data_IF_390630898553
#
_entry.id   IF_390630898553
#
_cell.length_a   1.000
_cell.length_b   1.000
_cell.length_c   1.000
_cell.angle_alpha   90.00
_cell.angle_beta   90.00
_cell.angle_gamma   90.00
#
_symmetry.space_group_name_H-M   'P 1'
#
loop_
_entity.id
_entity.type
_entity.pdbx_description
1 polymer ?
#
# COMPACT_ATOMS: atom_id res chain seq x y z
N UNK A 1 -6.22 -26.61 5.87
CA UNK A 1 -5.23 -25.34 5.30
C UNK A 1 -5.41 -24.64 4.07
N UNK A 2 -5.51 -23.28 4.73
CA UNK A 2 -6.70 -22.28 3.31
C UNK A 2 -5.74 -21.84 2.46
N UNK A 3 -5.89 -22.39 1.21
CA UNK A 3 -5.18 -21.55 -0.09
C UNK A 3 -4.79 -19.81 -0.46
N UNK A 4 -5.00 -19.41 0.80
CA UNK A 4 -5.27 -17.96 0.55
C UNK A 4 -3.94 -17.10 0.94
N UNK A 5 -3.26 -18.26 1.24
CA UNK A 5 -1.59 -17.64 1.71
C UNK A 5 -1.14 -17.75 0.55
N UNK A 6 -1.07 -18.55 -0.09
CA UNK A 6 -0.20 -18.85 -1.36
C UNK A 6 0.00 -17.75 -2.42
N UNK A 7 -1.29 -16.64 -2.24
CA UNK A 7 -1.61 -15.83 -3.75
C UNK A 7 -0.07 -14.76 -3.28
N UNK A 8 0.02 -14.28 -2.34
CA UNK A 8 0.83 -13.22 -1.49
C UNK A 8 2.58 -13.65 -1.72
N UNK A 9 2.35 -14.79 -2.01
CA UNK A 9 4.17 -15.39 -1.95
C UNK A 9 4.68 -15.27 -3.64
N UNK A 10 3.99 -14.93 -4.41
CA UNK A 10 4.06 -14.65 -5.88
C UNK A 10 4.55 -13.09 -6.02
N UNK A 11 6.16 -12.83 -5.92
CA UNK A 11 6.57 -11.41 -6.25
C UNK A 11 6.23 -10.48 -7.45
N UNK A 12 5.78 -11.30 -8.09
CA UNK A 12 5.07 -10.31 -9.52
C UNK A 12 3.61 -10.25 -9.62
N UNK A 13 2.94 -10.42 -8.34
CA UNK A 13 1.69 -10.20 -9.00
C UNK A 13 1.04 -8.58 -8.73
N UNK A 14 1.06 -8.26 -10.09
CA UNK A 14 0.80 -6.98 -10.89
C UNK A 14 -0.11 -6.24 -9.99
N UNK A 15 -1.42 -6.87 -9.65
CA UNK A 15 -2.31 -6.16 -8.90
C UNK A 15 -2.01 -6.10 -7.47
N UNK A 16 -1.01 -6.49 -6.83
CA UNK A 16 -0.68 -6.27 -5.70
C UNK A 16 0.16 -5.06 -5.39
N UNK A 17 1.09 -4.86 -6.72
CA UNK A 17 1.67 -3.74 -7.00
C UNK A 17 1.20 -2.63 -7.70
N UNK A 18 0.01 -2.87 -8.01
CA UNK A 18 -0.70 -1.62 -8.69
C UNK A 18 -1.92 -1.16 -7.30
N UNK A 19 -1.87 -2.20 -6.41
CA UNK A 19 -3.12 -1.40 -5.08
C UNK A 19 -2.01 -1.35 -4.29
N UNK A 20 -0.75 -1.24 -3.71
CA UNK A 20 0.27 -1.38 -2.76
C UNK A 20 0.53 0.64 -3.41
N UNK A 21 0.86 0.64 -4.72
CA UNK A 21 1.38 2.06 -5.30
C UNK A 21 -0.06 2.92 -5.10
N UNK A 22 -1.30 2.61 -5.34
CA UNK A 22 -2.72 3.17 -5.08
C UNK A 22 -2.95 3.53 -3.40
N UNK A 23 -2.74 3.08 -2.72
CA UNK A 23 -2.70 2.77 -1.20
C UNK A 23 -1.78 3.99 -0.60
N UNK A 24 -0.17 3.48 -1.53
CA UNK A 24 0.72 4.66 -1.19
C UNK A 24 0.63 6.25 -1.01
N UNK A 25 0.54 6.54 -2.26
CA UNK A 25 0.38 7.47 -3.51
C UNK A 25 -1.34 8.45 -3.47
N UNK A 26 -2.47 7.50 -3.27
CA UNK A 26 -3.77 8.17 -3.17
C UNK A 26 -4.62 8.07 -2.23
N UNK A 27 -4.58 7.00 -1.36
CA UNK A 27 -5.19 6.87 -0.19
C UNK A 27 -4.97 8.07 1.37
N UNK A 28 -5.58 9.27 1.33
CA UNK A 28 -5.49 9.70 2.57
C UNK A 28 -6.00 8.91 4.04
N UNK A 29 -5.60 9.31 4.79
CA UNK A 29 -5.48 8.75 6.25
C UNK A 29 -5.61 9.68 7.18
N UNK A 30 -6.33 9.34 7.83
CA UNK A 30 -6.69 10.56 9.04
C UNK A 30 -5.84 10.11 10.14
N UNK A 31 -5.01 8.93 10.52
CA UNK A 31 -4.10 9.03 11.39
C UNK A 31 -2.78 9.07 10.87
N UNK A 32 -2.86 10.26 9.59
CA UNK A 32 -1.84 10.63 9.03
C UNK A 32 -1.99 12.07 8.23
N UNK A 33 -3.18 12.80 9.40
CA UNK A 33 -3.33 14.02 9.53
C UNK A 33 -4.31 13.99 7.83
N UNK A 34 -5.12 12.96 6.73
CA UNK A 34 -5.66 13.69 5.30
C UNK A 34 -4.75 13.43 4.25
N UNK A 35 -3.20 13.14 4.91
CA UNK A 35 -2.45 12.55 3.54
C UNK A 35 -1.87 10.91 3.08
N UNK A 36 -2.01 11.22 2.24
CA UNK A 36 -1.53 10.00 1.60
C UNK A 36 0.11 9.39 2.44
N UNK A 37 0.05 8.44 2.25
CA UNK A 37 1.32 7.71 3.05
C UNK A 37 2.96 8.06 2.57
N UNK A 38 3.07 8.40 0.83
CA UNK A 38 3.80 8.69 0.20
C UNK A 38 4.26 10.65 0.48
N UNK A 39 2.98 11.07 0.98
CA UNK A 39 3.18 12.64 1.34
C UNK A 39 3.57 13.09 2.59
N UNK A 40 2.90 11.77 3.52
CA UNK A 40 3.60 12.01 5.13
C UNK A 40 5.25 11.60 5.19
N UNK A 41 5.52 10.86 4.31
CA UNK A 41 6.39 10.10 4.70
C UNK A 41 7.49 11.04 4.00
N UNK A 42 7.45 12.03 2.99
CA UNK A 42 7.91 13.14 2.06
C UNK A 42 8.40 14.48 3.49
N UNK A 43 7.40 13.86 4.21
CA UNK A 43 6.99 15.26 5.04
C UNK A 43 8.06 14.95 6.74
N UNK A 44 8.12 13.98 6.87
CA UNK A 44 9.06 13.62 8.20
C UNK A 44 10.30 13.29 7.95
N UNK A 45 11.07 14.77 7.29
CA UNK A 45 12.45 15.06 7.13
C UNK A 45 13.35 15.03 8.63
#
# INVERSE_FOLDING_TARGET
MGLWARTLENPNNSVLEAWKRGYNEQRPHSSLGYVAPAVFARKCV
#
